data_IF_767160389066
#
_entry.id   IF_767160389066
#
_cell.length_a   1.000
_cell.length_b   1.000
_cell.length_c   1.000
_cell.angle_alpha   90.00
_cell.angle_beta   90.00
_cell.angle_gamma   90.00
#
_symmetry.space_group_name_H-M   'P 1'
#
loop_
_entity.id
_entity.type
_entity.pdbx_description
1 polymer ?
#
# COMPACT_ATOMS: atom_id res chain seq x y z
N UNK A 1 11.47 34.84 -10.45
CA UNK A 1 11.58 34.70 -9.46
C UNK A 1 10.81 33.27 -8.85
N UNK A 2 11.52 32.07 -8.82
CA UNK A 2 11.12 30.88 -8.60
C UNK A 2 10.11 31.12 -7.21
N UNK A 3 8.67 30.68 -7.47
CA UNK A 3 7.99 30.22 -6.63
C UNK A 3 8.14 29.74 -5.18
N UNK A 4 8.86 30.23 -4.47
CA UNK A 4 9.33 29.16 -2.72
C UNK A 4 7.93 28.16 -2.43
N UNK A 5 8.75 27.30 -2.30
CA UNK A 5 7.69 26.04 -2.61
C UNK A 5 7.23 26.23 -0.91
N UNK A 6 5.78 27.02 -0.56
CA UNK A 6 5.25 26.51 0.57
C UNK A 6 4.87 25.49 0.88
N UNK A 7 5.64 24.84 2.33
CA UNK A 7 5.40 23.61 3.03
C UNK A 7 3.64 23.48 2.66
N UNK A 8 3.41 22.45 2.62
CA UNK A 8 2.07 21.84 2.65
C UNK A 8 1.57 20.88 3.93
N UNK A 9 0.77 20.93 4.80
CA UNK A 9 0.68 20.67 5.69
C UNK A 9 -1.00 19.45 6.00
N UNK A 10 -0.53 18.21 6.27
CA UNK A 10 -1.88 17.39 5.76
C UNK A 10 -2.26 16.76 7.34
N UNK A 11 -3.28 17.14 7.32
CA UNK A 11 -4.17 16.18 9.29
C UNK A 11 -4.08 14.85 9.03
N UNK A 12 -4.33 14.51 9.94
CA UNK A 12 -3.77 12.54 9.88
C UNK A 12 -3.94 12.46 11.16
N UNK A 13 -5.18 11.29 11.33
CA UNK A 13 -5.65 11.59 12.97
C UNK A 13 -4.38 10.73 13.78
N UNK A 14 -3.62 9.83 13.23
CA UNK A 14 -2.49 9.02 13.66
C UNK A 14 -1.42 9.77 14.34
N UNK A 15 -0.85 10.50 13.46
CA UNK A 15 0.15 11.45 13.39
C UNK A 15 0.09 12.79 13.29
N UNK A 16 -1.41 13.75 13.82
CA UNK A 16 -1.80 15.09 13.75
C UNK A 16 -1.41 15.89 12.31
N UNK A 17 -0.06 16.18 12.29
CA UNK A 17 0.05 17.32 11.26
C UNK A 17 1.47 16.48 10.90
N UNK A 18 1.02 15.95 9.53
CA UNK A 18 2.02 15.94 8.68
C UNK A 18 2.73 16.69 7.51
N UNK A 19 4.07 17.11 7.81
CA UNK A 19 4.34 18.10 6.90
C UNK A 19 5.12 17.80 5.30
N UNK A 20 4.59 18.28 4.13
CA UNK A 20 5.25 17.50 2.60
C UNK A 20 6.02 18.78 2.20
N UNK A 21 7.24 18.57 2.74
CA UNK A 21 8.54 19.59 2.30
C UNK A 21 8.84 19.70 1.07
N UNK A 22 8.56 18.51 0.17
CA UNK A 22 8.38 18.77 -1.18
C UNK A 22 8.08 18.90 -2.68
N UNK A 23 8.04 19.65 -4.15
CA UNK A 23 6.87 19.58 -4.76
C UNK A 23 6.87 18.61 -5.39
N UNK A 24 8.06 17.96 -5.08
CA UNK A 24 7.58 16.60 -5.88
C UNK A 24 6.64 15.58 -5.10
N UNK A 25 6.72 15.80 -4.16
CA UNK A 25 6.24 14.27 -3.21
C UNK A 25 4.09 14.81 -3.12
N UNK A 26 4.36 16.36 -3.23
CA UNK A 26 2.96 16.81 -3.31
C UNK A 26 2.22 16.44 -4.80
N UNK A 27 3.22 16.66 -5.71
CA UNK A 27 2.52 16.27 -6.83
C UNK A 27 2.23 14.70 -7.47
N UNK A 28 3.17 14.26 -6.68
CA UNK A 28 2.51 12.86 -6.70
C UNK A 28 1.28 12.37 -5.63
N UNK A 29 1.84 12.99 -4.62
CA UNK A 29 0.45 12.58 -4.05
C UNK A 29 -1.32 13.52 -4.62
N UNK A 30 -0.77 14.38 -5.39
CA UNK A 30 -1.96 14.96 -6.14
C UNK A 30 -1.95 14.67 -7.62
N UNK A 31 -1.30 13.37 -7.93
CA UNK A 31 -1.39 12.38 -9.16
C UNK A 31 -2.81 11.85 -8.87
N UNK A 32 -3.43 10.99 -10.26
CA UNK A 32 -4.51 10.26 -10.33
C UNK A 32 -4.17 8.99 -9.93
N UNK A 33 -3.01 8.39 -10.31
CA UNK A 33 -2.58 6.83 -9.63
C UNK A 33 -2.51 6.94 -8.05
N UNK A 34 -2.10 8.29 -7.41
CA UNK A 34 -2.04 8.10 -6.12
C UNK A 34 -3.74 8.56 -5.31
N UNK A 35 -4.22 9.52 -5.85
CA UNK A 35 -5.87 9.40 -5.65
C UNK A 35 -6.54 8.60 -5.55
N UNK A 36 -6.42 7.76 -6.52
CA UNK A 36 -7.31 6.34 -6.56
C UNK A 36 -7.02 5.73 -5.24
N UNK A 37 -6.18 5.84 -4.17
CA UNK A 37 -6.12 4.59 -3.06
C UNK A 37 -6.85 5.37 -1.97
N UNK A 38 -7.91 6.43 -1.87
CA UNK A 38 -8.67 6.60 -1.34
C UNK A 38 -9.90 5.74 -1.32
N UNK A 39 -10.21 5.55 -2.41
CA UNK A 39 -11.39 4.66 -2.86
C UNK A 39 -10.66 3.09 -2.31
N UNK A 40 -10.35 2.90 -2.08
CA UNK A 40 -9.52 1.49 -1.81
C UNK A 40 -8.57 1.39 -0.36
N UNK A 41 -9.49 0.59 0.14
CA UNK A 41 -9.56 0.13 1.81
C UNK A 41 -8.27 -0.35 1.89
N UNK A 42 -7.84 -0.09 3.16
CA UNK A 42 -6.88 -0.75 3.79
C UNK A 42 -6.69 -2.38 4.14
N UNK A 43 -7.66 -2.37 4.75
CA UNK A 43 -8.11 -4.02 5.23
C UNK A 43 -9.37 -4.56 4.82
N UNK A 44 -8.87 -4.35 3.09
CA UNK A 44 -10.05 -5.23 2.31
C UNK A 44 -11.20 -5.53 3.47
N UNK A 45 -11.60 -6.76 3.22
CA UNK A 45 -13.07 -7.29 4.37
C UNK A 45 -13.38 -6.88 5.78
N UNK A 46 -12.34 -6.45 6.60
CA UNK A 46 -12.11 -6.57 7.80
C UNK A 46 -13.17 -5.66 8.43
N UNK A 47 -14.06 -4.33 7.74
CA UNK A 47 -15.11 -3.73 8.36
C UNK A 47 -16.69 -4.35 8.57
N UNK A 48 -16.30 -5.72 7.49
CA UNK A 48 -17.25 -6.56 8.03
C UNK A 48 -17.41 -7.01 9.31
N UNK A 49 -16.17 -6.95 10.52
CA UNK A 49 -16.39 -7.58 11.86
C UNK A 49 -15.80 -6.01 12.97
N UNK A 50 -14.90 -5.26 12.19
CA UNK A 50 -14.75 -4.18 12.77
C UNK A 50 -15.30 -2.52 11.89
N UNK A 51 -16.38 -2.24 12.13
CA UNK A 51 -16.85 -1.54 11.31
C UNK A 51 -16.19 -0.15 11.46
N UNK A 52 -15.33 0.18 12.25
CA UNK A 52 -14.56 1.09 11.98
C UNK A 52 -13.28 1.10 11.05
N UNK A 53 -13.16 -0.08 10.52
CA UNK A 53 -12.21 -0.08 9.39
C UNK A 53 -12.47 0.13 8.03
N UNK A 54 -12.60 1.75 8.09
CA UNK A 54 -12.54 2.03 6.79
C UNK A 54 -11.83 2.79 6.51
N UNK A 55 -10.38 2.69 6.85
CA UNK A 55 -9.40 3.97 6.36
C UNK A 55 -8.99 3.66 4.97
N UNK A 56 -8.16 4.80 4.14
CA UNK A 56 -7.64 3.66 2.57
C UNK A 56 -6.49 3.60 3.09
N UNK A 57 -6.10 3.17 1.84
CA UNK A 57 -4.63 3.14 1.38
C UNK A 57 -3.99 4.39 1.17
N UNK A 58 -4.69 5.56 0.70
CA UNK A 58 -3.88 6.77 1.09
C UNK A 58 -3.69 7.48 1.81
N UNK A 59 -4.47 7.01 2.82
CA UNK A 59 -3.66 7.33 4.57
C UNK A 59 -2.91 6.67 4.69
N UNK A 60 -2.74 5.61 5.11
CA UNK A 60 -0.95 4.32 4.96
C UNK A 60 -0.08 5.02 4.10
N UNK A 61 -0.08 5.29 2.88
CA UNK A 61 0.84 5.26 2.18
C UNK A 61 1.18 7.05 2.64
N UNK A 62 0.71 7.61 3.05
CA UNK A 62 0.50 8.95 3.83
C UNK A 62 2.24 8.93 4.89
N UNK A 63 1.30 8.04 5.67
CA UNK A 63 1.95 7.66 6.99
C UNK A 63 2.95 6.97 6.63
N UNK A 64 3.23 5.99 6.41
CA UNK A 64 4.71 5.23 5.77
C UNK A 64 5.88 5.93 5.29
N UNK A 65 5.50 6.87 3.92
CA UNK A 65 5.88 8.10 3.65
C UNK A 65 6.85 9.42 4.94
N UNK A 66 5.69 9.65 6.00
CA UNK A 66 5.93 10.65 7.10
C UNK A 66 6.91 9.72 8.07
N UNK A 67 6.42 8.03 8.39
CA UNK A 67 7.77 7.37 8.94
C UNK A 67 8.99 7.67 8.51
N UNK A 68 9.08 7.55 7.03
CA UNK A 68 10.28 7.53 6.62
C UNK A 68 10.88 9.22 6.72
N UNK A 69 10.57 9.95 6.38
CA UNK A 69 10.55 11.28 6.47
C UNK A 69 11.49 11.55 7.68
N UNK A 70 10.60 11.12 9.08
CA UNK A 70 11.04 11.36 10.31
C UNK A 70 12.57 10.76 10.63
N UNK A 71 12.44 9.54 10.32
CA UNK A 71 13.98 8.49 10.08
C UNK A 71 15.12 9.45 9.44
N UNK A 72 15.03 9.39 8.54
CA UNK A 72 16.14 10.09 7.29
C UNK A 72 16.27 11.47 8.35
N UNK A 73 15.61 12.34 8.27
CA UNK A 73 15.18 13.48 9.14
C UNK A 73 16.64 13.62 10.39
N UNK A 74 16.00 12.58 11.58
CA UNK A 74 16.64 12.23 12.34
C UNK A 74 17.84 11.76 12.01
N UNK A 75 18.11 11.01 11.10
CA UNK A 75 19.51 10.44 10.56
C UNK A 75 20.64 11.57 10.60
N UNK A 76 19.72 12.39 9.44
CA UNK A 76 20.51 13.61 8.73
C UNK A 76 21.13 14.35 9.48
N UNK A 77 20.39 14.78 10.75
CA UNK A 77 20.48 15.99 11.75
C UNK A 77 21.45 15.83 12.62
N UNK A 78 21.90 14.12 13.03
CA UNK A 78 22.43 13.74 14.20
C UNK A 78 23.44 13.51 13.37
N UNK A 79 24.01 13.26 11.67
CA UNK A 79 24.92 12.71 11.14
C UNK A 79 25.32 11.46 11.19
N UNK A 80 24.51 10.86 11.35
CA UNK A 80 24.23 8.81 11.41
C UNK A 80 24.94 8.76 10.41
N UNK A 81 23.93 9.08 9.46
CA UNK A 81 24.59 8.72 8.33
C UNK A 81 24.43 9.73 6.72
N UNK A 82 25.99 9.72 6.33
CA UNK A 82 25.99 10.99 4.68
C UNK A 82 24.69 10.63 3.97
N UNK A 83 23.57 10.90 3.91
CA UNK A 83 22.58 10.60 2.86
C UNK A 83 22.33 12.20 1.80
N UNK A 84 22.74 11.79 0.88
CA UNK A 84 22.37 12.64 -0.47
C UNK A 84 20.87 13.47 -0.59
N UNK A 85 20.77 14.56 -0.51
CA UNK A 85 19.14 14.95 -0.41
C UNK A 85 18.06 14.14 -1.51
N UNK A 86 18.99 13.86 -2.90
CA UNK A 86 17.88 13.24 -4.05
C UNK A 86 17.80 11.66 -3.73
N UNK A 87 18.25 11.10 -2.65
CA UNK A 87 18.55 9.41 -2.04
C UNK A 87 17.20 9.96 -1.00
N UNK A 88 16.90 10.70 0.04
CA UNK A 88 16.50 11.12 0.56
C UNK A 88 14.71 11.14 0.21
N UNK A 89 15.41 12.02 -0.87
CA UNK A 89 13.75 12.49 -1.43
C UNK A 89 13.10 11.10 -2.02
N UNK A 90 13.77 10.36 -2.92
CA UNK A 90 13.91 8.76 -3.25
C UNK A 90 12.88 7.66 -2.68
N UNK A 91 13.57 7.71 -1.25
CA UNK A 91 13.29 7.14 0.04
C UNK A 91 11.76 7.26 0.18
N UNK A 92 11.45 8.55 0.64
CA UNK A 92 10.28 9.34 0.55
C UNK A 92 8.99 8.79 -0.59
N UNK A 93 9.42 8.82 -1.08
CA UNK A 93 8.79 8.57 -3.01
C UNK A 93 8.73 6.79 -2.98
N UNK A 94 9.76 6.22 -2.46
CA UNK A 94 9.30 4.88 -2.36
C UNK A 94 7.98 4.09 -1.48
N UNK A 95 8.50 5.01 0.04
CA UNK A 95 7.66 4.98 0.99
C UNK A 95 6.00 5.34 0.81
N UNK A 96 6.19 6.30 -0.10
CA UNK A 96 4.89 6.83 -0.73
C UNK A 96 3.97 6.09 -1.72
N UNK A 97 5.12 5.47 -2.73
CA UNK A 97 4.40 4.47 -3.69
C UNK A 97 4.17 3.28 -3.69
N UNK A 98 5.33 2.62 -2.12
CA UNK A 98 5.23 0.99 -2.52
C UNK A 98 3.79 0.53 -2.66
N UNK A 99 2.57 0.85 -2.37
CA UNK A 99 1.09 0.34 -1.85
C UNK A 99 0.34 0.74 -3.33
N UNK A 100 0.60 1.28 -4.42
CA UNK A 100 0.18 2.18 -5.51
C UNK A 100 -0.25 1.12 -6.17
N UNK A 101 0.23 0.22 -6.33
CA UNK A 101 -0.11 -0.77 -7.15
C UNK A 101 -1.43 -1.78 -6.99
N UNK A 102 -1.82 -1.70 -5.49
CA UNK A 102 -2.71 -2.14 -4.95
C UNK A 102 -4.00 -1.98 -5.79
N UNK A 103 -5.20 -3.07 -5.92
CA UNK A 103 -6.40 -2.81 -6.83
C UNK A 103 -7.30 -3.10 -5.42
N UNK A 104 -8.31 -3.31 -6.14
CA UNK A 104 -10.20 -3.60 -5.00
C UNK A 104 -9.61 -4.99 -3.94
N UNK A 105 -10.08 -4.96 -3.04
CA UNK A 105 -9.85 -6.16 -2.14
C UNK A 105 -8.60 -6.93 -1.90
N UNK A 106 -7.56 -5.87 -2.64
CA UNK A 106 -6.04 -6.60 -3.16
C UNK A 106 -5.94 -8.02 -3.36
N UNK A 107 -5.81 -9.02 -2.04
CA UNK A 107 -5.21 -10.17 -2.50
C UNK A 107 -6.22 -11.08 -2.96
N UNK A 108 -7.71 -11.25 -2.79
CA UNK A 108 -8.69 -11.80 -3.33
C UNK A 108 -8.64 -11.38 -4.60
N UNK A 109 -8.37 -10.07 -5.43
CA UNK A 109 -7.94 -9.71 -6.83
C UNK A 109 -6.91 -10.65 -7.27
N UNK A 110 -5.65 -10.69 -6.75
CA UNK A 110 -4.39 -11.17 -6.91
C UNK A 110 -4.73 -12.85 -7.00
N UNK A 111 -5.37 -13.15 -6.14
CA UNK A 111 -5.88 -14.76 -6.22
C UNK A 111 -7.12 -15.20 -7.81
N UNK A 112 -7.39 -14.15 -7.89
CA UNK A 112 -8.51 -14.37 -8.84
C UNK A 112 -7.85 -14.30 -10.49
N UNK A 113 -7.25 -12.76 -10.51
CA UNK A 113 -6.38 -13.07 -11.96
C UNK A 113 -4.33 -12.98 -11.89
N UNK A 114 -4.27 -13.85 -12.59
CA UNK A 114 -2.61 -13.86 -12.60
C UNK A 114 -2.05 -12.75 -12.66
N UNK A 115 -2.39 -12.07 -13.54
CA UNK A 115 -1.65 -10.76 -14.56
C UNK A 115 -2.28 -9.62 -13.17
N UNK A 116 -2.28 -9.68 -12.02
CA UNK A 116 -2.71 -8.33 -10.82
C UNK A 116 -1.59 -9.21 -9.55
N UNK A 117 -0.55 -8.53 -9.78
CA UNK A 117 0.61 -8.59 -8.65
C UNK A 117 0.75 -7.00 -8.41
N UNK A 118 0.50 -6.60 -7.16
CA UNK A 118 0.25 -5.02 -6.65
C UNK A 118 1.82 -4.57 -7.03
N UNK A 119 2.88 -5.63 -6.42
CA UNK A 119 4.13 -5.11 -6.36
C UNK A 119 4.86 -4.42 -7.84
N UNK A 120 4.64 -5.72 -9.06
CA UNK A 120 5.08 -5.38 -10.20
C UNK A 120 4.05 -4.18 -11.11
N UNK A 121 2.80 -4.03 -10.49
CA UNK A 121 2.28 -3.27 -10.53
C UNK A 121 2.00 -1.26 -10.00
N UNK A 122 2.70 -1.70 -8.90
CA UNK A 122 3.69 -0.58 -8.24
C UNK A 122 4.62 -0.19 -9.07
N UNK A 123 5.63 -0.69 -9.54
CA UNK A 123 6.88 -0.34 -10.18
C UNK A 123 6.44 -0.09 -11.35
N UNK A 124 5.44 -0.64 -12.17
CA UNK A 124 5.17 0.34 -13.72
C UNK A 124 4.19 1.65 -13.24
N UNK A 125 3.39 1.51 -12.33
CA UNK A 125 3.00 2.98 -11.87
C UNK A 125 4.08 3.91 -11.52
N UNK A 126 5.36 3.41 -10.88
CA UNK A 126 6.47 4.65 -10.58
C UNK A 126 7.04 5.06 -11.93
N UNK A 127 7.03 4.29 -12.78
CA UNK A 127 7.24 3.93 -14.30
C UNK A 127 6.62 4.93 -14.84
N UNK A 128 5.66 5.14 -15.34
CA UNK A 128 4.49 5.86 -15.58
C UNK A 128 4.67 7.39 -15.06
N UNK A 129 4.87 7.41 -13.74
CA UNK A 129 5.40 8.91 -13.01
C UNK A 129 6.50 9.42 -13.11
N UNK A 130 7.64 8.76 -14.19
CA UNK A 130 8.90 9.14 -14.65
C UNK A 130 8.64 10.64 -14.84
N UNK A 131 8.16 11.28 -15.60
CA UNK A 131 7.66 12.63 -15.62
C UNK A 131 7.77 13.54 -14.73
N UNK A 132 7.25 13.39 -13.79
CA UNK A 132 7.02 14.08 -12.26
C UNK A 132 8.84 14.50 -11.78
N UNK A 133 9.62 12.77 -12.12
CA UNK A 133 10.39 12.78 -11.28
C UNK A 133 11.57 13.87 -11.88
N UNK A 134 11.26 13.47 -13.08
CA UNK A 134 12.73 14.39 -13.94
C UNK A 134 11.91 15.47 -14.07
N UNK A 135 10.88 16.57 -13.44
CA UNK A 135 10.87 17.55 -13.82
C UNK A 135 11.52 18.15 -12.53
N UNK A 136 11.98 17.66 -11.59
CA UNK A 136 12.50 17.94 -10.18
C UNK A 136 13.87 17.12 -10.36
N UNK A 137 14.68 16.84 -11.49
CA UNK A 137 16.47 16.20 -11.34
C UNK A 137 16.40 14.86 -10.87
N UNK A 138 15.22 14.63 -10.57
CA UNK A 138 15.78 12.79 -10.25
C UNK A 138 15.06 11.94 -10.88
N UNK A 139 15.30 10.85 -10.63
CA UNK A 139 15.24 9.55 -11.60
C UNK A 139 14.60 8.56 -10.63
N UNK A 140 13.39 8.36 -11.49
CA UNK A 140 12.06 7.32 -11.02
C UNK A 140 13.01 5.83 -10.66
N UNK A 141 13.66 5.33 -11.17
CA UNK A 141 14.96 4.30 -11.36
C UNK A 141 15.42 4.37 -9.82
N UNK A 142 15.64 5.41 -8.66
CA UNK A 142 16.46 5.03 -7.39
C UNK A 142 15.25 4.97 -6.92
N UNK A 143 14.17 5.81 -6.70
CA UNK A 143 12.72 5.02 -6.42
C UNK A 143 12.42 3.70 -6.58
N UNK A 144 12.52 3.05 -7.45
CA UNK A 144 12.18 1.43 -7.90
C UNK A 144 13.27 0.53 -7.59
N UNK A 145 14.70 1.03 -7.64
CA UNK A 145 15.71 0.11 -7.29
C UNK A 145 15.77 0.19 -5.82
N UNK A 146 15.16 1.55 -4.78
CA UNK A 146 14.62 1.09 -3.41
C UNK A 146 13.76 -0.22 -3.13
N UNK A 147 12.21 -0.13 -3.79
CA UNK A 147 11.54 -0.52 -3.55
C UNK A 147 12.00 -2.19 -3.92
N UNK A 148 12.72 -2.62 -5.12
CA UNK A 148 13.31 -3.58 -5.14
C UNK A 148 14.26 -4.35 -4.54
N UNK A 149 14.37 -3.44 -3.29
CA UNK A 149 15.86 -3.80 -2.91
C UNK A 149 17.41 -3.43 -3.71
N UNK A 150 17.37 -3.48 -5.10
CA UNK A 150 19.01 -3.34 -6.10
C UNK A 150 19.27 -1.82 -5.57
N UNK A 151 18.98 -1.10 -4.77
CA UNK A 151 19.93 0.16 -4.70
C UNK A 151 21.04 -0.03 -4.02
N UNK A 152 21.87 0.60 -4.41
CA UNK A 152 23.95 0.82 -3.72
C UNK A 152 23.74 0.10 -2.29
N UNK A 153 22.99 1.08 -1.11
CA UNK A 153 22.89 1.13 0.28
C UNK A 153 21.53 0.40 0.54
N UNK A 154 21.53 -1.19 0.84
CA UNK A 154 20.40 -2.33 1.40
C UNK A 154 19.18 -1.37 2.49
N UNK A 155 20.12 -0.54 3.63
CA UNK A 155 18.76 0.06 4.29
C UNK A 155 18.08 1.01 4.54
N UNK A 156 18.06 1.45 3.12
CA UNK A 156 17.15 2.19 2.39
C UNK A 156 15.66 1.13 2.01
N UNK A 157 16.20 -0.06 1.24
CA UNK A 157 15.30 -0.57 1.19
C UNK A 157 15.23 -1.44 2.73
N UNK A 158 15.61 -1.83 3.52
CA UNK A 158 15.06 -2.44 4.50
C UNK A 158 14.34 -1.72 5.74
N UNK A 159 14.58 -0.29 5.45
CA UNK A 159 13.29 0.61 6.24
C UNK A 159 11.89 0.70 5.49
N UNK A 160 11.96 0.63 4.28
CA UNK A 160 10.82 0.30 3.38
C UNK A 160 9.75 -1.06 3.92
N UNK A 161 10.83 -2.45 3.25
CA UNK A 161 10.40 -3.73 3.82
C UNK A 161 11.25 -4.36 4.39
N UNK A 162 11.07 -4.69 5.55
CA UNK A 162 11.98 -5.82 6.23
C UNK A 162 11.09 -6.53 7.81
N UNK A 163 12.01 -6.69 8.57
CA UNK A 163 11.33 -7.01 9.95
C UNK A 163 10.63 -5.60 10.62
N UNK A 164 11.42 -4.42 10.54
CA UNK A 164 11.37 -3.53 11.14
C UNK A 164 11.24 -2.29 10.39
N UNK A 165 10.14 -2.32 9.44
CA UNK A 165 9.87 -0.89 8.43
C UNK A 165 8.57 0.27 8.68
N UNK A 166 8.90 1.29 7.83
CA UNK A 166 8.21 1.70 8.05
C UNK A 166 6.64 1.70 7.88
N UNK A 167 6.72 0.74 6.94
CA UNK A 167 4.98 -0.08 6.30
C UNK A 167 4.47 -0.88 7.67
N UNK A 168 5.01 -1.01 7.98
CA UNK A 168 4.97 -2.02 9.41
C UNK A 168 4.47 -1.14 10.28
N UNK A 169 5.24 -0.59 10.58
CA UNK A 169 4.96 0.90 12.01
C UNK A 169 3.66 1.69 11.98
N UNK A 170 3.40 2.03 10.61
CA UNK A 170 1.89 2.82 10.24
C UNK A 170 1.08 1.52 10.13
N UNK A 171 0.38 0.89 9.63
CA UNK A 171 -0.47 -0.07 9.10
C UNK A 171 -0.65 -1.11 10.38
N UNK A 172 -0.01 -1.22 11.41
CA UNK A 172 -0.18 -1.92 12.82
C UNK A 172 -0.95 -0.91 13.82
N UNK A 173 -0.37 0.67 13.92
CA UNK A 173 -0.49 1.72 14.90
C UNK A 173 -2.17 1.93 14.01
N UNK A 174 -2.31 2.44 12.71
CA UNK A 174 -3.29 2.73 12.37
C UNK A 174 -4.65 1.96 12.17
N UNK A 175 -3.98 0.71 11.90
CA UNK A 175 -5.31 -0.53 11.92
C UNK A 175 -6.00 -0.46 13.22
N UNK A 176 -5.11 -0.77 14.21
CA UNK A 176 -5.29 -0.62 15.85
C UNK A 176 -6.28 0.79 15.93
N UNK A 177 -6.00 1.88 15.53
CA UNK A 177 -6.71 2.64 15.76
C UNK A 177 -7.99 2.98 14.99
N UNK A 178 -8.34 2.40 13.72
CA UNK A 178 -9.55 2.36 12.87
C UNK A 178 -10.36 0.88 13.39
N UNK A 179 -9.84 0.08 13.61
CA UNK A 179 -10.66 -1.43 14.31
C UNK A 179 -10.95 -1.22 15.56
N UNK A 180 -10.44 -0.19 16.45
CA UNK A 180 -10.76 -0.20 17.80
C UNK A 180 -10.00 -0.91 18.63
N UNK A 181 -9.15 -2.27 17.70
CA UNK A 181 -8.66 -3.03 18.70
C UNK A 181 -6.99 -2.73 19.06
N UNK A 182 -7.33 -2.09 20.32
CA UNK A 182 -5.86 -1.63 21.09
C UNK A 182 -4.54 -2.34 21.39
N UNK A 183 -4.61 -3.36 20.60
CA UNK A 183 -3.27 -4.57 20.11
C UNK A 183 -2.39 -3.89 19.34
N UNK A 184 -2.52 -3.06 18.75
CA UNK A 184 -1.42 -2.51 17.70
C UNK A 184 -0.28 -1.32 18.37
N UNK A 185 -0.62 -0.81 19.01
CA UNK A 185 0.35 -0.10 20.37
C UNK A 185 1.23 0.11 20.70
N UNK A 186 2.46 0.64 20.13
CA UNK A 186 3.61 0.93 20.75
C UNK A 186 4.08 2.43 20.80
N UNK A 187 5.33 2.27 21.38
CA UNK A 187 6.06 3.46 21.50
C UNK A 187 6.71 3.53 19.75
N UNK A 188 6.51 4.05 19.12
CA UNK A 188 7.18 4.26 17.59
C UNK A 188 7.70 5.50 17.77
N UNK A 189 7.98 6.90 18.69
CA UNK A 189 9.09 7.41 19.30
C UNK A 189 10.19 6.90 19.10
N UNK A 190 9.96 5.99 20.08
CA UNK A 190 11.15 5.42 20.76
C UNK A 190 11.84 5.07 19.64
N UNK A 191 11.61 3.75 18.64
CA UNK A 191 12.06 3.01 17.67
C UNK A 191 12.29 4.33 16.85
N UNK A 192 11.95 5.11 16.38
CA UNK A 192 12.46 5.89 15.46
C UNK A 192 13.67 6.77 15.99
N UNK A 193 13.63 6.91 17.27
CA UNK A 193 15.29 7.68 17.47
C UNK A 193 16.22 6.30 18.43
N UNK A 194 16.01 5.30 18.04
CA UNK A 194 16.98 4.27 18.46
C UNK A 194 17.23 3.46 17.35
N UNK A 195 16.42 3.82 16.07
CA UNK A 195 16.94 2.77 14.63
C UNK A 195 17.82 3.76 14.24
N UNK A 196 18.99 2.53 13.50
CA UNK A 196 20.23 3.30 13.44
C UNK A 196 20.76 2.54 11.65
N UNK A 197 21.43 3.51 11.39
CA UNK A 197 22.31 2.45 10.01
C UNK A 197 23.42 2.26 11.00
N UNK A 198 23.77 1.12 10.68
CA UNK A 198 25.50 0.32 10.82
C UNK A 198 25.79 -0.60 9.62
N UNK A 199 27.15 -0.32 9.51
CA UNK A 199 27.88 -1.17 8.91
C UNK A 199 28.03 -2.28 8.83
N UNK A 200 27.74 -3.19 7.76
CA UNK A 200 27.69 -4.70 8.11
C UNK A 200 29.47 -4.65 7.58
N UNK A 201 29.57 -6.40 7.43
CA UNK A 201 30.94 -6.75 7.41
C UNK A 201 31.75 -6.06 5.83
N UNK A 202 30.89 -5.79 4.58
CA UNK A 202 30.91 -5.92 3.61
C UNK A 202 31.03 -4.20 2.89
N UNK A 203 31.12 -2.80 4.37
CA UNK A 203 30.94 -1.76 4.30
C UNK A 203 29.57 -0.80 4.08
N UNK A 204 28.81 -1.67 4.17
CA UNK A 204 26.81 -1.39 3.45
C UNK A 204 26.47 -1.39 4.68
N UNK A 205 25.65 0.30 5.02
CA UNK A 205 24.46 0.06 5.76
C UNK A 205 23.11 -0.89 5.76
N UNK A 206 23.04 -1.02 6.59
CA UNK A 206 21.59 -2.28 7.33
C UNK A 206 21.24 -1.35 8.45
N UNK A 207 20.01 -1.72 8.64
CA UNK A 207 19.12 -1.35 9.38
C UNK A 207 19.07 -2.08 11.16
N UNK A 208 19.84 -1.20 12.23
CA UNK A 208 20.27 -1.55 13.42
C UNK A 208 19.16 -0.93 14.70
N UNK A 209 18.87 -1.42 15.66
CA UNK A 209 18.72 -0.69 16.52
C UNK A 209 19.30 -0.89 18.01
N UNK A 210 19.88 0.31 18.04
CA UNK A 210 20.28 0.59 19.38
C UNK A 210 19.83 -0.09 20.93
N UNK A 211 20.38 -0.48 21.89
CA UNK A 211 20.28 -1.73 22.98
C UNK A 211 18.94 -0.39 23.83
N UNK A 212 19.07 0.70 24.10
CA UNK A 212 18.04 1.85 24.35
C UNK A 212 16.70 1.36 23.75
N UNK A 213 16.27 1.26 22.63
CA UNK A 213 15.29 0.77 22.03
C UNK A 213 14.50 -0.43 22.05
N UNK A 214 15.50 -1.75 22.90
CA UNK A 214 15.01 -2.93 22.15
C UNK A 214 13.67 -3.51 22.94
N UNK A 215 13.30 -2.38 24.31
CA UNK A 215 11.90 -2.83 25.13
C UNK A 215 10.59 -2.66 23.99
N UNK A 216 10.87 -1.08 23.29
CA UNK A 216 10.14 -0.49 22.24
C UNK A 216 10.18 -1.57 20.87
N UNK A 217 11.11 -1.82 20.93
CA UNK A 217 10.67 -3.05 19.54
C UNK A 217 10.39 -4.76 19.82
N UNK A 218 9.78 -4.73 21.33
CA UNK A 218 9.99 -6.43 22.03
C UNK A 218 8.45 -5.68 21.99
N UNK A 219 7.72 -4.23 22.34
CA UNK A 219 6.36 -4.09 22.43
C UNK A 219 5.94 -4.41 20.77
N UNK A 220 6.84 -3.18 19.65
CA UNK A 220 6.31 -3.72 18.50
C UNK A 220 5.85 -5.10 17.97
N UNK A 221 6.97 -5.87 18.14
CA UNK A 221 6.76 -7.68 18.36
C UNK A 221 5.76 -7.99 18.57
N UNK A 222 5.00 -8.08 19.74
CA UNK A 222 3.94 -8.60 20.84
C UNK A 222 2.59 -7.75 19.92
N UNK A 223 2.95 -6.37 19.46
CA UNK A 223 1.51 -5.79 18.65
C UNK A 223 1.37 -6.59 17.39
N UNK A 224 2.64 -6.67 16.69
CA UNK A 224 2.15 -7.40 15.57
C UNK A 224 1.94 -8.86 15.89
N UNK A 225 1.88 -9.35 17.18
CA UNK A 225 1.37 -10.96 17.31
C UNK A 225 0.25 -10.41 17.64
N UNK A 226 -0.56 -9.69 18.15
CA UNK A 226 -1.50 -9.67 18.71
C UNK A 226 -2.55 -9.35 17.76
N UNK A 227 -2.01 -8.00 16.68
CA UNK A 227 -2.70 -7.69 15.54
C UNK A 227 -3.13 -8.60 13.91
N UNK A 228 -2.30 -9.69 14.11
CA UNK A 228 -1.98 -11.03 13.16
C UNK A 228 -3.50 -11.50 13.56
N UNK A 229 -3.62 -12.00 15.17
CA UNK A 229 -4.10 -13.19 15.45
C UNK A 229 -5.77 -12.81 15.88
N UNK A 230 -5.90 -11.14 16.25
CA UNK A 230 -7.31 -10.42 16.44
C UNK A 230 -7.90 -9.92 15.25
N UNK A 231 -7.00 -9.55 14.29
CA UNK A 231 -7.38 -8.48 13.20
C UNK A 231 -7.37 -9.39 12.36
N UNK A 232 -6.72 -10.06 11.51
CA UNK A 232 -5.77 -10.19 10.09
C UNK A 232 -5.88 -11.51 9.61
N UNK A 233 -6.31 -12.29 10.95
CA UNK A 233 -6.76 -13.63 10.79
C UNK A 233 -8.23 -13.93 11.06
N UNK A 234 -8.86 -13.10 11.75
CA UNK A 234 -10.05 -12.78 12.43
C UNK A 234 -11.01 -13.99 10.94
N UNK A 235 -11.38 -15.13 12.12
CA UNK A 235 -12.15 -16.00 11.15
C UNK A 235 -13.52 -15.44 10.56
N UNK A 236 -14.19 -14.18 10.88
CA UNK A 236 -15.03 -14.48 9.95
C UNK A 236 -14.71 -13.37 8.64
N UNK A 237 -13.46 -11.93 8.80
CA UNK A 237 -12.28 -12.06 7.94
C UNK A 237 -12.40 -12.17 6.70
N UNK A 238 -12.05 -13.63 7.62
CA UNK A 238 -11.39 -14.57 6.23
C UNK A 238 -12.36 -15.31 5.78
N UNK A 239 -13.82 -15.86 6.22
CA UNK A 239 -15.16 -16.30 5.50
C UNK A 239 -15.40 -14.95 4.18
N UNK A 240 -15.35 -13.99 4.54
CA UNK A 240 -15.71 -12.78 3.66
C UNK A 240 -14.33 -12.94 2.38
N UNK A 241 -13.19 -12.86 2.85
CA UNK A 241 -12.47 -12.66 1.78
C UNK A 241 -12.28 -14.13 0.59
N UNK A 242 -13.07 -15.21 1.81
CA UNK A 242 -12.74 -16.52 0.84
C UNK A 242 -14.39 -16.22 -0.09
N UNK A 243 -15.53 -15.98 0.25
CA UNK A 243 -16.77 -15.91 -0.14
C UNK A 243 -16.45 -14.83 -1.06
N UNK A 244 -15.84 -14.09 -1.22
CA UNK A 244 -15.33 -13.18 -2.53
C UNK A 244 -14.44 -13.93 -3.74
N UNK A 245 -13.31 -14.39 -3.13
CA UNK A 245 -12.81 -15.19 -4.00
C UNK A 245 -13.65 -16.39 -4.89
N UNK A 246 -14.40 -17.23 -3.67
CA UNK A 246 -15.48 -18.27 -5.00
C UNK A 246 -16.42 -17.00 -5.69
N UNK A 247 -17.06 -16.31 -5.41
CA UNK A 247 -17.52 -15.22 -6.45
C UNK A 247 -16.75 -14.90 -7.38
N UNK A 248 -15.80 -14.55 -7.40
CA UNK A 248 -14.61 -14.01 -8.98
C UNK A 248 -14.34 -15.49 -9.18
N UNK A 249 -14.15 -16.78 -8.84
CA UNK A 249 -13.70 -17.77 -9.50
C UNK A 249 -15.22 -18.13 -10.17
N UNK A 250 -16.59 -18.25 -9.64
CA UNK A 250 -17.98 -18.73 -10.56
C UNK A 250 -17.68 -17.42 -11.59
N UNK A 251 -17.75 -15.85 -11.30
CA UNK A 251 -17.77 -15.13 -12.45
C UNK A 251 -16.63 -16.07 -13.78
N UNK A 252 -15.32 -16.02 -13.53
CA UNK A 252 -14.33 -16.45 -14.12
C UNK A 252 -15.25 -17.96 -15.12
N UNK A 253 -16.07 -18.63 -14.08
CA UNK A 253 -16.00 -19.74 -14.93
C UNK A 253 -17.40 -19.59 -15.98
N UNK A 254 -18.40 -18.89 -15.30
CA UNK A 254 -19.68 -18.01 -16.22
C UNK A 254 -19.30 -17.46 -17.37
N UNK A 255 -18.06 -16.63 -17.47
CA UNK A 255 -17.58 -16.12 -18.57
C UNK A 255 -17.03 -17.00 -19.61
N UNK A 256 -16.93 -18.02 -19.26
CA UNK A 256 -15.95 -19.04 -20.37
C UNK A 256 -16.70 -19.79 -20.71
N UNK A 257 -17.84 -20.38 -19.97
CA UNK A 257 -19.11 -21.45 -20.18
C UNK A 257 -20.46 -20.92 -20.67
N UNK A 258 -20.74 -19.84 -20.10
CA UNK A 258 -22.14 -18.87 -20.85
C UNK A 258 -22.05 -17.18 -20.23
N UNK A 259 -21.50 -16.85 -20.74
CA UNK A 259 -20.91 -15.21 -21.03
C UNK A 259 -22.80 -14.75 -20.80
N UNK A 260 -23.85 -14.91 -21.45
CA UNK A 260 -24.47 -14.48 -21.20
C UNK A 260 -25.67 -14.52 -20.47
N UNK A 261 -25.16 -15.01 -18.69
CA UNK A 261 -25.58 -15.21 -17.65
C UNK A 261 -24.53 -14.30 -16.71
N UNK A 262 -23.92 -13.88 -17.21
CA UNK A 262 -22.89 -13.17 -16.29
C UNK A 262 -23.27 -11.29 -16.77
N UNK A 263 -23.87 -10.98 -16.00
CA UNK A 263 -23.43 -9.48 -16.34
C UNK A 263 -22.40 -8.63 -16.19
N UNK A 264 -21.41 -8.53 -16.71
CA UNK A 264 -19.71 -7.78 -16.32
C UNK A 264 -19.65 -6.51 -16.75
N UNK A 265 -19.87 -5.35 -15.84
CA UNK A 265 -19.35 -4.39 -16.36
C UNK A 265 -18.10 -4.07 -17.19
N UNK A 266 -18.41 -3.29 -18.25
CA UNK A 266 -17.37 -2.84 -19.43
C UNK A 266 -16.15 -2.46 -19.05
N UNK A 267 -15.83 -1.80 -17.60
CA UNK A 267 -14.63 -1.40 -16.96
C UNK A 267 -13.82 -2.23 -16.05
N UNK A 268 -14.32 -3.80 -15.91
CA UNK A 268 -13.82 -5.01 -15.28
C UNK A 268 -13.80 -6.00 -16.25
N UNK A 269 -13.96 -5.82 -17.66
CA UNK A 269 -13.95 -6.68 -18.71
C UNK A 269 -12.02 -7.39 -19.32
N UNK A 270 -11.45 -6.33 -18.93
CA UNK A 270 -9.97 -6.12 -19.32
C UNK A 270 -9.60 -7.65 -17.89
N UNK A 271 -10.14 -7.87 -17.11
CA UNK A 271 -9.81 -8.66 -16.10
C UNK A 271 -9.89 -9.94 -16.68
N UNK A 272 -10.78 -10.40 -17.55
CA UNK A 272 -11.46 -11.64 -17.75
C UNK A 272 -10.59 -11.95 -19.26
N UNK A 273 -10.30 -10.53 -20.22
CA UNK A 273 -10.12 -10.72 -21.10
C UNK A 273 -9.05 -11.27 -21.91
N UNK A 274 -7.76 -11.34 -20.64
CA UNK A 274 -6.56 -11.03 -20.50
C UNK A 274 -5.51 -12.36 -21.09
N UNK A 275 -6.53 -13.55 -21.91
CA UNK A 275 -5.90 -14.32 -23.05
C UNK A 275 -5.68 -14.10 -24.39
N UNK A 276 -6.27 -12.95 -24.54
CA UNK A 276 -5.70 -11.97 -25.80
C UNK A 276 -4.47 -11.38 -25.33
N UNK A 277 -4.06 -11.15 -26.47
CA UNK A 277 -2.83 -10.28 -26.47
C UNK A 277 -3.10 -8.81 -26.61
N UNK A 278 -3.41 -8.05 -25.13
CA UNK A 278 -3.65 -6.44 -24.95
C UNK A 278 -2.01 -6.16 -24.87
N UNK A 279 -2.06 -5.06 -25.16
CA UNK A 279 -1.00 -3.68 -25.13
C UNK A 279 -0.98 -3.93 -23.51
N UNK A 280 0.18 -4.04 -22.72
CA UNK A 280 0.37 -3.85 -21.42
C UNK A 280 -0.11 -2.39 -20.93
N UNK A 281 0.22 -1.05 -21.78
CA UNK A 281 -0.46 0.17 -21.70
C UNK A 281 -2.07 0.09 -21.01
N UNK A 282 -2.68 -0.24 -21.96
CA UNK A 282 -4.17 -0.51 -22.33
C UNK A 282 -4.49 -1.04 -20.86
N UNK A 283 -3.95 -2.52 -20.58
CA UNK A 283 -4.23 -2.85 -19.31
C UNK A 283 -4.16 -1.94 -18.23
N UNK A 284 -3.21 -0.99 -17.74
CA UNK A 284 -2.78 -0.45 -17.06
C UNK A 284 -3.72 0.68 -16.60
N UNK A 285 -3.85 0.98 -18.01
CA UNK A 285 -4.74 2.45 -18.08
C UNK A 285 -6.65 2.26 -17.59
N UNK A 286 -6.74 0.62 -17.56
CA UNK A 286 -8.24 0.49 -17.16
C UNK A 286 -8.04 0.47 -16.18
N UNK A 287 -6.59 -0.82 -15.62
CA UNK A 287 -6.86 -0.64 -14.12
C UNK A 287 -6.10 0.37 -12.76
N UNK A 288 -6.08 1.24 -13.66
CA UNK A 288 -5.98 2.37 -12.53
C UNK A 288 -7.51 3.65 -12.64
N UNK A 289 -8.66 2.91 -13.19
CA UNK A 289 -9.98 3.24 -13.44
C UNK A 289 -10.83 2.25 -12.00
N UNK A 290 -9.96 1.06 -11.47
CA UNK A 290 -10.89 0.25 -10.96
C UNK A 290 -10.63 0.40 -9.50
N UNK A 291 -12.11 0.61 -8.42
CA UNK A 291 -11.50 0.97 -6.79
C UNK A 291 -12.33 -0.70 -6.10
N UNK A 292 -12.75 0.14 -5.06
CA UNK A 292 -14.08 -1.23 -4.40
C UNK A 292 -15.10 -0.90 -4.57
N UNK A 293 -15.76 0.32 -4.86
CA UNK A 293 -16.94 0.75 -6.19
C UNK A 293 -17.58 0.13 -6.65
N UNK A 294 -16.81 -0.32 -8.08
CA UNK A 294 -16.77 -1.15 -9.00
C UNK A 294 -17.05 -2.60 -8.83
N UNK A 295 -16.09 -3.26 -7.76
CA UNK A 295 -16.72 -4.21 -7.08
C UNK A 295 -18.08 -4.63 -6.28
N UNK A 296 -18.20 -3.32 -5.49
CA UNK A 296 -19.98 -3.52 -4.75
C UNK A 296 -20.64 -3.39 -5.98
N UNK A 297 -20.43 -2.71 -7.43
CA UNK A 297 -21.71 -1.93 -8.28
C UNK A 297 -21.80 -3.65 -8.85
N UNK A 298 -20.98 -4.37 -9.16
CA UNK A 298 -20.86 -5.78 -10.04
C UNK A 298 -21.20 -6.89 -8.92
N UNK A 299 -21.11 -6.49 -7.65
CA UNK A 299 -21.54 -7.42 -6.83
C UNK A 299 -23.23 -7.41 -6.59
N UNK A 300 -23.81 -6.41 -6.18
CA UNK A 300 -25.07 -5.78 -6.27
C UNK A 300 -25.98 -6.53 -7.69
N UNK A 301 -25.09 -6.09 -9.12
CA UNK A 301 -25.68 -6.68 -10.19
C UNK A 301 -25.48 -8.12 -10.19
N UNK A 302 -24.70 -9.13 -9.61
CA UNK A 302 -24.57 -10.40 -9.83
C UNK A 302 -25.52 -10.75 -8.74
N UNK A 303 -25.73 -10.12 -8.34
CA UNK A 303 -27.09 -10.62 -6.77
C UNK A 303 -28.58 -11.49 -7.44
N UNK A 304 -28.68 -10.77 -8.75
CA UNK A 304 -29.97 -10.72 -9.29
C UNK A 304 -29.35 -11.60 -10.98
N UNK A 305 -28.44 -12.46 -10.75
CA UNK A 305 -27.65 -13.62 -12.03
C UNK A 305 -28.93 -14.66 -11.97
N UNK A 306 -28.88 -14.65 -13.63
CA UNK A 306 -29.89 -16.08 -13.86
C UNK A 306 -29.17 -17.11 -13.10
N UNK A 307 -27.99 -17.14 -13.21
CA UNK A 307 -27.09 -18.17 -12.51
C UNK A 307 -27.53 -18.38 -10.47
N UNK A 308 -27.90 -19.41 -10.27
CA UNK A 308 -28.38 -19.44 -9.06
C UNK A 308 -27.57 -19.39 -8.05
N UNK A 309 -26.36 -19.99 -8.35
CA UNK A 309 -24.70 -19.99 -7.54
C UNK A 309 -24.22 -18.69 -7.66
N UNK A 310 -24.29 -17.63 -8.81
CA UNK A 310 -23.51 -16.29 -8.37
C UNK A 310 -24.68 -15.46 -7.80
N UNK A 311 -25.90 -15.39 -8.01
CA UNK A 311 -26.90 -14.96 -6.97
C UNK A 311 -27.14 -15.26 -5.44
N UNK A 312 -26.58 -16.75 -5.13
CA UNK A 312 -26.87 -16.42 -3.70
C UNK A 312 -25.54 -16.18 -2.97
N UNK A 313 -24.36 -16.32 -3.99
CA UNK A 313 -23.13 -16.46 -3.26
C UNK A 313 -22.99 -14.15 -3.16
N UNK A 314 -23.62 -13.98 -3.86
CA UNK A 314 -23.27 -12.50 -4.24
C UNK A 314 -24.15 -11.64 -3.18
N UNK A 315 -25.27 -12.39 -2.79
CA UNK A 315 -26.07 -11.75 -1.86
C UNK A 315 -25.84 -12.31 -0.68
N UNK A 316 -24.62 -13.23 -0.53
CA UNK A 316 -24.40 -13.25 1.55
C UNK A 316 -23.39 -12.30 1.45
N UNK A 317 -22.75 -11.50 0.29
CA UNK A 317 -21.65 -10.77 0.90
C UNK A 317 -22.39 -9.38 0.97
#
# INVERSE_FOLDING_TARGET
MSKKFKEKVLRDPLYGNIAINHPLILELIDSMEFQRLRRIRQLGMCFSVFHGAEHSRFQHSIGTMWLMQRILTYWRDNRLMKVAPETILAAQAAALLHDIGHGPFSHALENAFSKVNHEELSLRIVRRLAPLFAKYSLNAEDTIAIMKGTYPQPVFHELLSSQLDVDRMDYLQRDSLYTGAKYGLFDIDRIIYTIRPFKDSEDKYCCAVDHKGCEAVEGYLFCRYFMHWQVYLHKTVRSYETLLRVILKRAHYLYETSPQSLELPRNLRFLFESNQAEDEDSFLDNYLQIDDFDFYHTLKLWSQSPDEVMADLSRRF
#
